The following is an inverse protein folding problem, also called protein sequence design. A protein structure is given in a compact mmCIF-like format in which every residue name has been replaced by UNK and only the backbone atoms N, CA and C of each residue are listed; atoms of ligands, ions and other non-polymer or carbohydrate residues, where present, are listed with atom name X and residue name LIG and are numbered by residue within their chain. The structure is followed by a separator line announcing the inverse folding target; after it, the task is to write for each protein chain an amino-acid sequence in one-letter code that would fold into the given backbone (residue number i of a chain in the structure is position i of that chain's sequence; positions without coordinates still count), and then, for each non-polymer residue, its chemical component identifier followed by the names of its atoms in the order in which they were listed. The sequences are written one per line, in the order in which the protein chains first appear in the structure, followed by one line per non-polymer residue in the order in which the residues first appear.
data_IF_495092878846
#
_entry.id   IF_495092878846
#
_cell.length_a   1.000
_cell.length_b   1.000
_cell.length_c   1.000
_cell.angle_alpha   90.00
_cell.angle_beta   90.00
_cell.angle_gamma   90.00
#
_symmetry.space_group_name_H-M   'P 1'
#
loop_
_entity.id
_entity.type
_entity.pdbx_description
1 polymer ?
#
# COMPACT_ATOMS: atom_id res chain seq x y z
N UNK A 1 45.42 -8.42 -15.78
CA UNK A 1 44.62 -8.07 -14.48
C UNK A 1 43.32 -7.80 -14.01
N UNK A 2 42.23 -8.56 -13.96
CA UNK A 2 40.64 -8.33 -13.53
C UNK A 2 40.70 -7.31 -12.28
N UNK A 3 40.90 -6.25 -12.09
CA UNK A 3 40.41 -5.50 -10.47
C UNK A 3 38.94 -5.26 -10.47
N UNK A 4 38.62 -6.09 -9.27
CA UNK A 4 37.28 -6.75 -8.86
C UNK A 4 36.93 -5.50 -7.75
N UNK A 5 35.79 -4.73 -8.08
CA UNK A 5 35.76 -3.62 -7.15
C UNK A 5 34.75 -4.56 -6.35
N UNK A 6 35.10 -3.95 -4.93
CA UNK A 6 34.53 -4.70 -3.40
C UNK A 6 33.38 -3.72 -3.65
N UNK A 7 32.54 -3.58 -3.30
CA UNK A 7 30.66 -2.82 -2.82
C UNK A 7 30.69 -3.22 -1.85
N UNK A 8 30.87 -1.77 -1.19
CA UNK A 8 31.10 -1.79 0.25
C UNK A 8 29.06 -2.03 1.24
N UNK A 9 29.49 -2.84 1.62
CA UNK A 9 28.25 -3.22 2.70
C UNK A 9 27.81 -2.56 3.30
N UNK A 10 26.87 -1.79 3.57
CA UNK A 10 26.38 -0.67 4.77
C UNK A 10 25.31 -1.40 5.54
N UNK A 11 26.23 -1.76 6.05
CA UNK A 11 24.74 -2.48 7.52
C UNK A 11 24.08 -0.97 8.38
N UNK A 12 23.17 -0.50 7.97
CA UNK A 12 22.71 0.60 8.87
C UNK A 12 22.38 0.02 9.96
N UNK A 13 22.76 -0.08 11.13
CA UNK A 13 21.68 -0.36 12.18
C UNK A 13 20.89 0.50 12.66
N UNK A 14 19.56 0.29 12.63
CA UNK A 14 18.63 1.04 13.39
C UNK A 14 18.86 0.77 15.28
N UNK A 15 18.98 1.78 15.88
CA UNK A 15 19.12 1.83 17.16
C UNK A 15 18.13 2.68 17.38
N UNK A 16 17.01 1.96 18.04
CA UNK A 16 15.43 2.45 18.86
C UNK A 16 16.07 3.77 19.83
N UNK A 17 15.78 4.99 19.52
CA UNK A 17 15.22 6.06 20.85
C UNK A 17 14.50 5.30 22.18
N UNK A 18 14.72 4.57 22.99
CA UNK A 18 14.29 4.05 23.66
C UNK A 18 13.84 5.34 24.65
N UNK A 19 12.63 6.15 24.56
CA UNK A 19 11.96 6.46 26.03
C UNK A 19 11.55 5.64 26.78
N UNK A 20 12.27 5.53 28.27
CA UNK A 20 11.63 4.72 29.24
C UNK A 20 10.52 5.04 29.79
N UNK A 21 9.91 3.67 29.79
CA UNK A 21 8.26 3.57 30.31
C UNK A 21 7.46 2.26 29.88
N UNK A 22 8.27 1.39 28.93
CA UNK A 22 7.02 0.34 28.21
C UNK A 22 6.95 -0.62 29.20
N UNK A 23 5.71 -0.93 29.47
CA UNK A 23 5.66 -2.13 29.80
C UNK A 23 5.78 -3.48 29.33
N UNK A 24 6.15 -4.78 29.78
CA UNK A 24 6.87 -5.70 29.01
C UNK A 24 5.42 -6.42 28.00
N UNK A 25 4.69 -5.87 27.44
CA UNK A 25 3.86 -6.83 26.54
C UNK A 25 4.15 -5.87 25.30
N UNK A 26 4.79 -5.22 25.09
CA UNK A 26 5.01 -4.22 23.74
C UNK A 26 5.93 -4.78 23.22
N UNK A 27 7.03 -6.06 23.53
CA UNK A 27 8.44 -6.70 22.76
C UNK A 27 7.57 -7.45 21.63
N UNK A 28 8.61 -6.53 20.32
CA UNK A 28 9.01 -6.79 19.03
C UNK A 28 8.27 -6.89 18.15
N UNK A 29 7.28 -5.92 17.94
CA UNK A 29 7.10 -5.65 16.50
C UNK A 29 8.19 -5.67 15.37
N UNK A 30 8.52 -6.91 15.14
CA UNK A 30 9.87 -6.87 13.72
C UNK A 30 9.19 -6.12 11.99
N UNK A 31 9.39 -5.33 12.06
CA UNK A 31 9.66 -4.41 10.61
C UNK A 31 10.50 -5.02 9.64
N UNK A 32 9.78 -6.26 8.91
CA UNK A 32 10.45 -6.75 7.76
C UNK A 32 10.54 -5.78 6.60
N UNK A 33 11.75 -5.09 6.02
CA UNK A 33 12.38 -4.13 5.27
C UNK A 33 12.59 -5.67 4.28
N UNK A 34 11.76 -6.03 2.87
CA UNK A 34 12.59 -7.09 2.04
C UNK A 34 13.55 -6.57 1.24
N UNK A 35 15.56 -6.66 2.08
CA UNK A 35 16.59 -6.54 0.93
C UNK A 35 15.92 -6.85 -0.39
N UNK A 36 16.89 -5.64 -0.86
CA UNK A 36 16.51 -6.45 -2.48
C UNK A 36 17.08 -8.17 -2.95
N UNK A 37 16.64 -9.21 -3.32
CA UNK A 37 16.38 -10.35 -3.98
C UNK A 37 15.88 -9.84 -5.66
N UNK A 38 16.58 -10.29 -6.29
CA UNK A 38 16.41 -10.70 -7.49
C UNK A 38 14.45 -10.96 -7.63
N UNK A 39 14.14 -10.29 -8.08
CA UNK A 39 12.67 -10.83 -7.99
C UNK A 39 12.19 -11.11 -9.32
N UNK A 40 11.64 -12.47 -9.83
CA UNK A 40 11.07 -12.62 -10.63
C UNK A 40 9.64 -11.89 -10.11
N UNK A 41 9.52 -11.01 -11.59
CA UNK A 41 7.98 -9.90 -11.27
C UNK A 41 6.68 -10.58 -10.86
N UNK A 42 6.54 -10.45 -10.08
CA UNK A 42 5.15 -10.90 -9.51
C UNK A 42 4.23 -9.78 -9.05
N UNK A 43 3.10 -10.09 -10.03
CA UNK A 43 2.44 -8.87 -10.30
C UNK A 43 1.41 -9.25 -9.14
N UNK A 44 0.93 -8.12 -8.50
CA UNK A 44 0.24 -8.15 -7.24
C UNK A 44 -1.30 -7.49 -8.28
N UNK A 45 -1.77 -7.23 -9.06
CA UNK A 45 -2.60 -6.34 -9.46
C UNK A 45 -2.86 -6.87 -11.18
N UNK A 46 -4.14 -7.19 -11.21
CA UNK A 46 -4.78 -7.53 -12.66
C UNK A 46 -5.21 -6.38 -13.53
N UNK A 47 -5.14 -5.87 -14.29
CA UNK A 47 -5.84 -5.03 -15.34
C UNK A 47 -7.19 -5.95 -15.61
N UNK A 48 -8.43 -4.95 -15.49
CA UNK A 48 -9.56 -5.47 -15.77
C UNK A 48 -10.81 -4.42 -16.56
N UNK A 49 -11.69 -4.95 -16.92
CA UNK A 49 -12.13 -4.06 -18.03
C UNK A 49 -12.75 -2.97 -16.91
N UNK A 50 -12.72 -1.77 -17.14
CA UNK A 50 -13.56 -0.48 -16.34
C UNK A 50 -15.01 -0.48 -16.72
N UNK A 51 -15.60 -0.55 -17.52
CA UNK A 51 -17.03 0.38 -18.68
C UNK A 51 -17.99 -0.01 -17.35
N UNK A 52 -17.94 -1.07 -16.31
CA UNK A 52 -19.09 -0.97 -15.32
C UNK A 52 -18.65 0.19 -13.83
N UNK A 53 -17.35 -0.40 -14.16
CA UNK A 53 -16.59 0.74 -12.81
C UNK A 53 -17.34 2.18 -13.01
N UNK A 54 -17.11 2.93 -14.44
CA UNK A 54 -17.11 4.09 -15.39
C UNK A 54 -18.20 4.51 -14.93
N UNK A 55 -19.61 3.70 -14.87
CA UNK A 55 -20.76 4.19 -14.95
C UNK A 55 -21.31 3.90 -13.07
N UNK A 56 -20.47 3.32 -12.57
CA UNK A 56 -20.99 2.81 -11.25
C UNK A 56 -21.04 4.32 -10.42
N UNK A 57 -22.08 4.70 -9.18
CA UNK A 57 -21.93 5.38 -8.28
C UNK A 57 -21.49 4.67 -7.21
N UNK A 58 -20.89 3.60 -7.14
CA UNK A 58 -20.70 2.65 -6.11
C UNK A 58 -19.11 2.44 -5.96
N UNK A 59 -18.43 3.89 -5.86
CA UNK A 59 -17.26 4.16 -5.50
C UNK A 59 -16.68 5.13 -4.92
N UNK A 60 -15.77 5.56 -4.53
CA UNK A 60 -15.31 6.93 -3.77
C UNK A 60 -15.00 7.71 -4.82
N UNK A 61 -15.15 9.01 -4.92
CA UNK A 61 -14.71 9.70 -5.79
C UNK A 61 -13.90 10.13 -6.38
N UNK A 62 -13.27 10.32 -7.35
CA UNK A 62 -12.34 10.51 -8.53
C UNK A 62 -11.35 11.43 -7.22
N UNK A 63 -9.93 11.42 -7.35
CA UNK A 63 -9.29 12.19 -6.84
C UNK A 63 -7.94 12.20 -7.43
N UNK A 64 -7.31 13.25 -7.37
CA UNK A 64 -6.01 13.75 -8.00
C UNK A 64 -4.68 12.71 -7.12
N UNK A 65 -4.51 12.13 -8.11
CA UNK A 65 -3.19 11.35 -7.26
C UNK A 65 -1.63 11.63 -7.40
N UNK A 66 -1.32 12.52 -6.16
CA UNK A 66 0.28 13.70 -5.74
C UNK A 66 0.19 14.37 -7.05
N UNK A 67 1.59 14.54 -7.40
CA UNK A 67 2.07 14.90 -8.83
C UNK A 67 1.79 14.75 -10.24
N UNK A 68 1.25 13.52 -10.40
CA UNK A 68 0.80 12.52 -11.08
C UNK A 68 0.16 12.94 -12.37
N UNK A 69 -0.71 12.28 -13.56
CA UNK A 69 -1.38 13.10 -14.50
C UNK A 69 -2.42 12.05 -14.32
N UNK A 70 -2.59 11.50 -13.11
CA UNK A 70 -3.72 10.86 -12.95
C UNK A 70 -4.92 11.31 -11.86
N UNK A 71 -6.11 10.50 -12.20
CA UNK A 71 -7.13 10.64 -11.05
C UNK A 71 -7.27 9.07 -10.68
N UNK A 72 -7.66 8.50 -9.08
CA UNK A 72 -8.43 7.10 -8.58
C UNK A 72 -9.31 7.48 -7.59
N UNK A 73 -9.58 6.40 -8.17
CA UNK A 73 -10.55 6.02 -7.15
C UNK A 73 -11.32 4.26 -6.56
N UNK A 74 -11.58 3.71 -5.64
CA UNK A 74 -11.59 2.55 -5.12
C UNK A 74 -12.95 2.28 -5.57
N UNK A 75 -13.25 1.48 -6.19
CA UNK A 75 -14.80 0.95 -6.88
C UNK A 75 -15.15 -0.62 -5.59
N UNK A 76 -16.17 -0.67 -5.17
CA UNK A 76 -16.41 -1.74 -4.65
C UNK A 76 -17.01 -1.64 -3.11
N UNK A 77 -16.58 -0.42 -3.03
CA UNK A 77 -16.71 0.44 -1.39
C UNK A 77 -17.43 1.63 -0.76
N UNK A 78 -18.54 2.12 -1.56
CA UNK A 78 -18.94 3.35 -1.74
C UNK A 78 -18.68 4.43 -1.69
N UNK A 79 -19.58 5.35 -1.24
CA UNK A 79 -18.64 6.73 -1.42
C UNK A 79 -17.39 7.21 -0.36
N UNK A 80 -17.21 6.70 0.56
CA UNK A 80 -16.77 6.85 1.78
C UNK A 80 -15.22 5.50 1.81
N UNK A 81 -15.46 4.22 1.05
CA UNK A 81 -14.41 3.37 0.96
C UNK A 81 -14.74 2.79 2.24
N UNK A 82 -15.90 2.80 3.00
CA UNK A 82 -16.09 2.21 4.57
C UNK A 82 -17.14 0.78 4.34
N UNK A 83 -17.37 0.41 2.92
CA UNK A 83 -18.16 -0.84 3.10
C UNK A 83 -17.25 -2.06 2.65
N UNK A 84 -17.79 -2.87 3.27
CA UNK A 84 -17.46 -4.53 3.36
C UNK A 84 -17.22 -5.16 1.82
N UNK A 85 -16.61 -6.07 1.30
CA UNK A 85 -16.31 -7.01 0.04
C UNK A 85 -15.16 -6.09 -0.40
N UNK A 86 -15.13 -6.99 -1.73
CA UNK A 86 -13.65 -6.96 -2.43
C UNK A 86 -13.76 -5.28 -3.60
N UNK A 87 -12.57 -4.70 -3.42
CA UNK A 87 -12.54 -3.90 -4.21
C UNK A 87 -10.99 -3.75 -5.30
N UNK A 88 -11.73 -2.85 -5.93
CA UNK A 88 -10.34 -2.31 -7.01
C UNK A 88 -10.22 -0.86 -7.71
N UNK A 89 -9.42 -0.31 -8.09
CA UNK A 89 -8.74 0.58 -8.14
C UNK A 89 -8.39 1.11 -9.60
N UNK A 90 -9.96 2.11 -9.68
CA UNK A 90 -10.24 2.68 -10.94
C UNK A 90 -9.52 3.98 -11.38
N UNK A 91 -8.51 4.21 -12.23
CA UNK A 91 -7.37 4.77 -12.66
C UNK A 91 -8.13 5.94 -13.74
N UNK A 92 -8.23 7.11 -13.60
CA UNK A 92 -8.48 7.77 -15.52
C UNK A 92 -6.70 8.77 -14.92
N UNK A 93 -6.97 8.89 -16.45
CA UNK A 93 -5.56 9.71 -17.29
C UNK A 93 -6.17 11.09 -17.48
N UNK A 94 -5.71 11.67 -16.78
CA UNK A 94 -6.00 13.31 -17.31
C UNK A 94 -6.04 13.62 -18.43
N UNK A 95 -4.77 13.33 -18.94
CA UNK A 95 -4.60 13.84 -20.28
C UNK A 95 -4.92 13.33 -21.69
N UNK A 96 -5.39 11.78 -21.55
CA UNK A 96 -6.23 10.94 -22.31
C UNK A 96 -7.19 10.90 -22.46
N UNK A 97 -8.11 11.46 -20.78
CA UNK A 97 -9.06 10.82 -20.40
C UNK A 97 -9.36 9.24 -20.67
N UNK A 98 -8.17 8.67 -20.44
CA UNK A 98 -8.43 6.87 -20.62
C UNK A 98 -8.48 6.51 -19.66
N UNK A 99 -9.68 5.45 -18.93
CA UNK A 99 -9.65 4.61 -18.01
C UNK A 99 -8.89 3.04 -18.18
N UNK A 100 -8.46 3.06 -16.50
CA UNK A 100 -7.59 1.38 -16.55
C UNK A 100 -8.68 1.35 -15.12
N UNK A 101 -8.35 -0.13 -14.28
CA UNK A 101 -9.35 -0.69 -13.55
C UNK A 101 -8.29 -1.76 -13.28
N UNK A 102 -7.93 -1.83 -11.86
CA UNK A 102 -6.61 -2.98 -11.25
C UNK A 102 -7.24 -3.60 -10.20
N UNK A 103 -7.83 -4.81 -10.11
CA UNK A 103 -7.81 -6.07 -9.24
C UNK A 103 -6.64 -6.25 -8.31
N UNK A 104 -7.11 -6.37 -6.79
CA UNK A 104 -5.91 -7.17 -6.06
C UNK A 104 -5.88 -8.48 -6.49
N UNK A 105 -4.54 -9.20 -6.41
CA UNK A 105 -4.63 -10.29 -6.46
C UNK A 105 -4.32 -11.69 -5.21
N UNK A 106 -5.44 -11.70 -4.42
CA UNK A 106 -5.05 -12.61 -3.57
C UNK A 106 -4.45 -13.99 -3.57
N UNK A 107 -3.18 -14.16 -3.60
CA UNK A 107 -2.89 -15.57 -4.04
C UNK A 107 -3.11 -16.35 -3.10
N UNK A 108 -3.23 -16.14 -1.78
CA UNK A 108 -3.63 -16.93 -0.38
C UNK A 108 -5.31 -17.56 -0.49
N UNK A 109 -6.21 -16.94 -1.58
CA UNK A 109 -7.50 -17.17 -1.79
C UNK A 109 -8.48 -16.38 -2.87
N UNK A 110 -7.98 -16.91 -4.05
CA UNK A 110 -8.41 -16.40 -5.35
C UNK A 110 -9.65 -16.29 -5.60
N UNK A 111 -10.29 -17.42 -5.22
CA UNK A 111 -12.28 -17.44 -5.29
C UNK A 111 -12.82 -16.62 -3.92
N UNK A 112 -12.61 -16.52 -3.14
CA UNK A 112 -12.93 -15.61 -2.11
C UNK A 112 -11.66 -14.38 -1.24
N UNK A 113 -11.52 -13.39 -2.11
CA UNK A 113 -10.18 -12.81 -1.82
C UNK A 113 -10.38 -12.12 -0.11
N UNK A 114 -9.52 -12.17 0.74
CA UNK A 114 -9.68 -12.04 1.96
C UNK A 114 -9.43 -10.40 1.95
N UNK A 115 -8.34 -10.12 0.98
CA UNK A 115 -8.08 -9.31 0.87
C UNK A 115 -8.22 -8.12 -0.43
N UNK A 116 -8.11 -6.50 -0.27
CA UNK A 116 -8.13 -5.87 -1.43
C UNK A 116 -7.90 -4.57 -1.36
N UNK A 117 -8.14 -3.78 -2.65
CA UNK A 117 -7.36 -2.66 -2.27
C UNK A 117 -8.41 -1.51 -1.59
N UNK A 118 -7.83 -0.53 -0.78
CA UNK A 118 -9.04 -0.08 0.04
C UNK A 118 -8.18 1.69 -0.04
N UNK A 119 -7.55 2.30 -0.47
CA UNK A 119 -7.21 3.59 -1.12
C UNK A 119 -5.79 3.90 -1.25
N UNK A 120 -5.99 4.74 -2.55
CA UNK A 120 -4.98 5.07 -3.25
C UNK A 120 -4.53 6.45 -2.45
N UNK A 121 -3.72 6.65 -1.89
CA UNK A 121 -2.05 7.39 -0.93
C UNK A 121 -1.38 8.30 -1.62
N UNK A 122 -1.00 8.48 -2.67
CA UNK A 122 -0.07 9.12 -3.63
C UNK A 122 0.41 8.25 -4.68
N UNK A 123 1.17 9.15 -5.99
CA UNK A 123 1.93 8.86 -6.70
C UNK A 123 2.68 9.57 -7.20
N UNK A 124 3.76 8.60 -8.35
CA UNK A 124 4.98 9.35 -8.85
C UNK A 124 5.22 9.34 -10.13
N UNK A 125 5.15 10.10 -11.24
CA UNK A 125 4.88 9.84 -12.74
C UNK A 125 3.88 8.83 -13.30
N UNK A 126 4.14 7.40 -13.29
CA UNK A 126 3.31 6.45 -13.81
C UNK A 126 2.88 5.27 -12.52
N UNK A 127 3.46 5.45 -11.33
CA UNK A 127 3.22 4.76 -10.06
C UNK A 127 2.60 5.40 -9.28
N UNK A 128 1.00 4.64 -8.66
CA UNK A 128 0.37 4.41 -7.82
C UNK A 128 0.96 3.84 -6.18
N UNK A 129 0.56 4.80 -5.43
CA UNK A 129 1.08 4.06 -3.75
C UNK A 129 -0.48 3.40 -3.53
N UNK A 130 -0.79 2.25 -3.01
CA UNK A 130 -2.39 1.24 -2.56
C UNK A 130 -2.16 1.04 -1.42
N UNK A 131 -2.70 1.39 -0.53
CA UNK A 131 -2.83 0.61 0.44
C UNK A 131 -4.03 -0.91 0.48
N UNK A 132 -3.03 -1.69 0.59
CA UNK A 132 -4.15 -2.85 0.49
C UNK A 132 -3.93 -3.48 1.85
N UNK A 133 -5.75 -4.26 2.28
CA UNK A 133 -6.27 -4.90 3.51
C UNK A 133 -7.26 -5.79 3.36
N UNK A 134 -7.63 -5.89 4.79
CA UNK A 134 -8.96 -6.75 4.68
C UNK A 134 -9.79 -6.20 4.10
N UNK A 135 -10.87 -6.90 3.45
CA UNK A 135 -11.71 -7.25 2.88
C UNK A 135 -13.30 -6.83 3.31
N UNK A 136 -12.91 -7.88 4.37
CA UNK A 136 -14.23 -8.14 5.37
C UNK A 136 -13.81 -7.21 6.88
N UNK A 137 -15.16 -7.64 7.87
CA UNK A 137 -14.66 -7.05 9.20
C UNK A 137 -14.74 -5.74 9.62
N UNK A 138 -15.00 -5.28 10.48
CA UNK A 138 -15.42 -4.12 11.50
C UNK A 138 -14.24 -3.65 11.76
N UNK A 139 -12.67 -3.34 11.12
CA UNK A 139 -11.65 -3.11 10.85
C UNK A 139 -11.20 -3.35 9.47
N UNK A 140 -11.50 -2.19 8.64
CA UNK A 140 -11.11 -1.94 6.88
C UNK A 140 -9.52 -1.98 7.27
N UNK A 141 -8.74 -3.02 7.48
CA UNK A 141 -7.03 -2.42 8.11
C UNK A 141 -6.32 -2.86 7.09
N UNK A 142 -5.64 -1.25 6.93
CA UNK A 142 -4.85 -1.52 5.39
C UNK A 142 -3.25 -2.26 6.41
N UNK A 143 -3.37 -3.57 5.76
CA UNK A 143 -1.53 -4.15 6.02
C UNK A 143 -0.37 -3.80 5.48
N UNK A 144 -0.51 -3.25 4.53
CA UNK A 144 0.48 -2.81 3.38
C UNK A 144 -0.24 -2.12 2.29
N UNK A 145 1.35 -1.63 1.97
CA UNK A 145 2.04 -0.74 0.43
C UNK A 145 2.36 -1.31 -0.54
N UNK A 146 1.74 -1.12 -1.72
CA UNK A 146 2.27 -1.50 -3.26
C UNK A 146 2.22 -0.73 -3.95
N UNK A 147 3.23 -0.36 -4.62
CA UNK A 147 3.32 0.30 -5.91
C UNK A 147 2.49 0.35 -7.24
N UNK A 148 2.25 0.32 -7.81
CA UNK A 148 1.11 0.06 -9.02
C UNK A 148 1.30 0.91 -9.94
N UNK A 149 2.17 0.46 -10.94
CA UNK A 149 2.28 1.03 -12.30
C UNK A 149 1.32 0.75 -13.32
N UNK A 150 0.36 2.16 -13.25
CA UNK A 150 -0.66 2.06 -14.63
C UNK A 150 -0.42 1.85 -16.24
N UNK A 151 0.81 1.79 -16.40
CA UNK A 151 1.07 1.90 -17.75
C UNK A 151 1.26 0.33 -18.12
N UNK A 152 1.47 -1.04 -17.30
CA UNK A 152 2.08 -2.48 -17.70
C UNK A 152 1.38 -3.21 -16.44
N UNK A 153 0.59 -2.12 -15.76
CA UNK A 153 0.13 -3.08 -14.47
C UNK A 153 1.34 -3.48 -13.23
N UNK A 154 2.03 -3.47 -13.58
CA UNK A 154 3.50 -3.84 -12.72
C UNK A 154 3.23 -3.64 -11.11
N UNK A 155 3.34 -4.21 -10.50
CA UNK A 155 3.09 -3.80 -9.23
C UNK A 155 4.39 -4.61 -8.18
N UNK A 156 4.72 -3.58 -7.16
CA UNK A 156 5.30 -4.77 -6.18
C UNK A 156 5.38 -3.74 -4.48
N UNK A 157 5.15 -5.26 -3.76
CA UNK A 157 4.91 -4.32 -2.14
C UNK A 157 5.98 -3.82 -1.64
N UNK A 158 5.75 -2.31 -1.22
CA UNK A 158 6.73 -1.69 -0.53
C UNK A 158 7.13 -1.89 1.12
N UNK A 159 5.85 -1.89 1.76
CA UNK A 159 5.83 -2.28 2.70
C UNK A 159 4.74 -3.50 3.20
N UNK A 160 4.53 -3.85 4.44
CA UNK A 160 3.45 -4.87 5.15
C UNK A 160 4.18 -5.17 6.93
N UNK A 161 2.90 -5.05 7.18
CA UNK A 161 2.78 -4.53 9.15
C UNK A 161 2.92 -5.88 9.50
N UNK A 162 3.91 -6.12 10.56
CA UNK A 162 3.17 -7.98 10.93
C UNK A 162 2.81 -7.38 12.02
N UNK A 163 1.79 -8.97 12.46
CA UNK A 163 0.33 -8.80 13.24
C UNK A 163 -0.86 -7.44 12.89
N UNK A 164 -1.39 -7.80 11.60
CA UNK A 164 -2.45 -6.64 11.39
C UNK A 164 -3.23 -6.17 12.30
N UNK A 165 -3.73 -7.71 13.47
CA UNK A 165 -4.65 -6.93 14.93
C UNK A 165 -4.27 -5.61 15.43
N UNK A 166 -2.98 -5.52 15.43
CA UNK A 166 -2.13 -4.71 16.22
C UNK A 166 -1.59 -3.68 15.49
N UNK A 167 -1.42 -3.70 14.27
CA UNK A 167 -0.43 -2.39 13.61
C UNK A 167 -1.21 -2.29 12.05
N UNK A 168 -1.87 -0.41 11.99
CA UNK A 168 -2.97 -0.43 10.70
C UNK A 168 -2.13 0.87 9.92
N UNK A 169 -1.75 0.54 8.55
CA UNK A 169 -1.05 1.16 7.62
C UNK A 169 -2.71 2.39 6.78
N UNK A 170 -2.64 3.77 7.31
CA UNK A 170 -4.14 4.27 7.40
C UNK A 170 -4.21 5.32 6.44
N UNK A 171 -2.62 5.82 6.30
CA UNK A 171 -2.56 6.55 4.85
C UNK A 171 -0.51 6.83 5.15
N UNK A 172 -0.68 7.31 3.81
CA UNK A 172 0.85 7.56 3.45
C UNK A 172 1.16 8.81 2.61
N UNK A 173 2.12 9.05 2.12
CA UNK A 173 2.28 10.38 1.45
C UNK A 173 4.08 10.71 0.90
N UNK A 174 4.49 10.67 -0.25
CA UNK A 174 5.65 11.09 -0.55
C UNK A 174 6.30 12.34 -0.04
N UNK A 175 7.33 11.93 0.26
CA UNK A 175 7.85 13.20 0.84
C UNK A 175 8.78 13.97 -0.23
N UNK A 176 9.01 13.03 -0.95
CA UNK A 176 10.47 13.23 -2.32
C UNK A 176 9.93 11.78 -2.89
N UNK A 177 10.69 11.95 -4.17
CA UNK A 177 11.30 11.13 -5.15
C UNK A 177 11.30 9.11 -4.70
N UNK A 178 11.88 9.58 -3.49
CA UNK A 178 11.90 8.19 -3.06
C UNK A 178 11.96 8.05 -1.90
N UNK A 179 11.11 8.57 -1.24
CA UNK A 179 10.67 8.32 0.44
C UNK A 179 9.23 8.34 0.30
N UNK A 180 8.73 7.83 0.88
CA UNK A 180 7.31 7.41 1.10
C UNK A 180 7.39 7.33 3.03
N UNK A 181 6.48 8.27 3.77
CA UNK A 181 6.18 8.78 5.27
C UNK A 181 4.53 7.62 5.14
N UNK A 182 4.60 7.02 5.94
CA UNK A 182 3.37 6.24 6.34
C UNK A 182 2.70 6.41 8.23
N UNK A 183 1.46 7.16 7.62
CA UNK A 183 0.87 6.73 9.46
C UNK A 183 0.30 5.90 9.78
N UNK A 184 0.83 4.68 10.43
CA UNK A 184 0.72 3.83 10.82
C UNK A 184 -0.01 3.40 12.81
N UNK A 185 -1.13 2.99 12.42
CA UNK A 185 -1.94 2.84 14.11
C UNK A 185 -1.75 1.97 14.66
N UNK A 186 -1.35 1.63 16.02
CA UNK A 186 -0.75 0.94 16.92
C UNK A 186 -1.97 0.39 17.57
N UNK A 187 -2.49 -0.70 17.83
CA UNK A 187 -3.63 -0.83 18.64
C UNK A 187 -3.50 -1.84 20.11
N UNK A 188 -3.70 -1.74 20.81
CA UNK A 188 -3.40 -2.52 22.53
C UNK A 188 -5.21 -2.74 22.82
N UNK A 189 -6.03 -3.54 23.18
CA UNK A 189 -7.11 -3.79 23.18
C UNK A 189 -8.18 -3.80 22.32
N UNK A 190 -7.79 -3.36 20.64
CA UNK A 190 -9.03 -2.51 19.62
C UNK A 190 -9.05 -0.88 20.26
N UNK A 191 -8.33 -0.73 21.13
CA UNK A 191 -7.78 0.90 20.86
C UNK A 191 -6.68 1.30 20.34
N UNK A 192 -6.49 2.70 19.95
CA UNK A 192 -5.19 3.21 19.37
C UNK A 192 -4.41 3.55 20.70
N UNK A 193 -3.51 3.04 20.83
CA UNK A 193 -2.62 2.77 21.96
C UNK A 193 -1.37 3.49 20.93
N UNK A 194 -0.74 4.18 19.97
CA UNK A 194 0.26 4.89 19.44
C UNK A 194 -0.21 5.33 17.92
N UNK A 195 0.30 6.62 17.58
CA UNK A 195 0.40 6.56 16.00
C UNK A 195 2.07 6.85 15.85
N UNK A 196 2.51 6.28 14.64
CA UNK A 196 3.67 5.99 14.54
C UNK A 196 4.02 6.78 13.23
N UNK A 197 4.54 7.47 12.60
CA UNK A 197 5.28 7.41 11.18
C UNK A 197 6.44 7.02 10.74
N UNK A 198 6.29 5.94 9.71
CA UNK A 198 7.47 5.33 9.66
C UNK A 198 8.06 5.93 7.73
N UNK A 199 8.98 5.80 7.65
CA UNK A 199 9.46 5.82 6.69
C UNK A 199 10.18 4.58 5.29
N UNK A 200 9.75 4.88 4.53
CA UNK A 200 10.00 3.26 3.36
C UNK A 200 10.40 4.28 2.10
N UNK A 201 11.17 3.28 1.67
CA UNK A 201 11.70 3.67 0.16
C UNK A 201 10.72 3.29 -0.57
N UNK A 202 10.31 4.45 -1.65
CA UNK A 202 9.91 3.97 -2.86
C UNK A 202 10.76 3.86 -3.93
N UNK A 203 10.51 2.23 -3.97
CA UNK A 203 11.34 1.64 -4.79
C UNK A 203 10.74 1.83 -6.56
#
# INVERSE_FOLDING_TARGET
MKKFLIKALVICCLLPITNAGVSAKAQEIRLNTSNSVTVNSQTYFEEINPENSIKSDWRTPLKKVGNTNYEASIVGKGEYADEEGPATVLVRDTLTNKYKEFKFIDRNNLEHPQVSALKVVDGKANTLFVIVGNAYGMGFQGNSIYSLNVQDGTSKMVTQTTGAAIAVIKDAKLINDNLLKAEVWIFDDQMINHIVDYNYYAV
#
